data_IF_705758676153
#
_entry.id   IF_705758676153
#
_cell.length_a   1.000
_cell.length_b   1.000
_cell.length_c   1.000
_cell.angle_alpha   90.00
_cell.angle_beta   90.00
_cell.angle_gamma   90.00
#
_symmetry.space_group_name_H-M   'P 1'
#
loop_
_entity.id
_entity.type
_entity.pdbx_description
1 polymer ?
#
# COMPACT_ATOMS: atom_id res chain seq x y z
N UNK A 1 -17.41 11.15 -9.79
CA UNK A 1 -17.08 10.85 -11.14
C UNK A 1 -17.41 12.22 -12.20
N UNK A 2 -18.23 12.76 -11.58
CA UNK A 2 -18.47 14.29 -12.58
C UNK A 2 -17.47 15.21 -12.39
N UNK A 3 -17.05 15.44 -11.10
CA UNK A 3 -16.05 16.13 -10.60
C UNK A 3 -14.44 15.66 -11.18
N UNK A 4 -14.16 14.72 -11.17
CA UNK A 4 -12.67 14.43 -11.43
C UNK A 4 -12.79 13.99 -13.58
N UNK A 5 -13.98 14.57 -14.13
CA UNK A 5 -13.96 14.55 -15.09
C UNK A 5 -13.84 15.98 -15.57
N UNK A 6 -14.38 16.51 -14.76
CA UNK A 6 -14.22 18.53 -14.41
C UNK A 6 -12.76 18.80 -14.56
N UNK A 7 -12.42 18.17 -13.59
CA UNK A 7 -10.88 18.57 -12.76
C UNK A 7 -10.21 18.36 -14.06
N UNK A 8 -9.95 17.40 -14.49
CA UNK A 8 -8.97 16.36 -15.88
C UNK A 8 -9.38 17.21 -17.53
N UNK A 9 -10.81 17.82 -17.71
CA UNK A 9 -10.66 18.80 -18.72
C UNK A 9 -10.47 20.36 -18.56
N UNK A 10 -10.24 20.65 -17.17
CA UNK A 10 -10.04 22.05 -16.53
C UNK A 10 -8.24 21.63 -17.19
N UNK A 11 -7.73 20.70 -16.96
CA UNK A 11 -5.85 20.96 -16.99
C UNK A 11 -6.20 20.16 -18.35
N UNK A 12 -6.65 19.27 -19.04
CA UNK A 12 -6.40 19.02 -20.30
C UNK A 12 -7.54 19.17 -21.30
N UNK A 13 -8.31 20.08 -21.87
CA UNK A 13 -9.73 20.61 -22.77
C UNK A 13 -9.84 19.28 -23.62
N UNK A 14 -9.11 18.48 -24.48
CA UNK A 14 -9.43 17.87 -25.38
C UNK A 14 -10.03 16.27 -24.50
N UNK A 15 -9.75 15.98 -23.61
CA UNK A 15 -10.20 15.10 -22.40
C UNK A 15 -11.65 15.09 -22.90
N UNK A 16 -12.64 16.06 -23.07
CA UNK A 16 -14.18 16.48 -23.16
C UNK A 16 -14.38 15.50 -24.98
N UNK A 17 -13.45 14.89 -25.29
CA UNK A 17 -13.85 14.86 -26.96
C UNK A 17 -13.54 13.11 -27.09
N UNK A 18 -12.98 12.76 -25.85
CA UNK A 18 -12.71 11.01 -25.90
C UNK A 18 -14.05 10.43 -24.87
N UNK A 19 -13.94 9.05 -25.59
CA UNK A 19 -14.96 8.29 -25.08
C UNK A 19 -14.55 7.74 -23.69
N UNK A 20 -15.41 7.54 -22.68
CA UNK A 20 -15.32 6.81 -21.36
C UNK A 20 -15.43 5.14 -21.61
N UNK A 21 -13.93 5.20 -21.31
CA UNK A 21 -13.96 3.27 -21.59
C UNK A 21 -14.69 3.14 -20.29
N UNK A 22 -14.38 3.07 -18.98
CA UNK A 22 -14.92 2.14 -17.98
C UNK A 22 -14.41 3.36 -17.11
N UNK A 23 -14.98 2.79 -15.69
CA UNK A 23 -14.89 3.87 -14.70
C UNK A 23 -15.11 1.96 -13.14
N UNK A 24 -13.79 2.51 -12.55
CA UNK A 24 -13.37 1.19 -11.36
C UNK A 24 -13.40 2.08 -10.26
N UNK A 25 -13.70 1.12 -9.06
CA UNK A 25 -13.04 1.73 -7.72
C UNK A 25 -12.09 0.21 -6.99
N UNK A 26 -11.82 0.46 -6.28
CA UNK A 26 -10.92 -0.30 -5.37
C UNK A 26 -10.02 0.35 -4.13
N UNK A 27 -10.15 -1.15 -3.35
CA UNK A 27 -9.66 -0.96 -1.77
C UNK A 27 -8.09 -0.14 -2.04
N UNK A 28 -7.72 0.47 -1.36
CA UNK A 28 -6.57 1.14 -1.14
C UNK A 28 -5.97 0.79 0.72
N UNK A 29 -5.73 -0.33 0.80
CA UNK A 29 -5.30 -0.65 1.95
C UNK A 29 -4.91 0.44 2.52
N UNK A 30 -4.70 0.99 3.78
CA UNK A 30 -4.27 1.82 4.34
C UNK A 30 -3.96 2.11 5.57
N UNK A 31 -3.21 2.70 6.49
CA UNK A 31 -2.80 2.69 8.09
C UNK A 31 -2.81 3.67 8.17
N UNK A 32 -2.64 4.32 9.64
CA UNK A 32 -3.33 5.84 10.08
C UNK A 32 -1.99 6.43 10.15
N UNK A 33 -0.45 6.02 9.58
CA UNK A 33 0.26 6.86 9.62
C UNK A 33 0.83 6.63 7.94
N UNK A 34 0.06 5.97 7.24
CA UNK A 34 0.27 5.81 5.88
C UNK A 34 1.46 5.10 5.28
N UNK A 35 1.86 4.08 6.74
CA UNK A 35 2.89 3.29 6.10
C UNK A 35 2.62 2.03 6.48
N UNK A 36 3.56 0.86 5.33
CA UNK A 36 3.07 -0.40 5.35
C UNK A 36 2.92 -0.52 6.48
N UNK A 37 2.09 -2.29 6.65
CA UNK A 37 2.43 -3.07 7.71
C UNK A 37 3.53 -4.39 7.13
N UNK A 38 5.00 -4.36 7.58
CA UNK A 38 5.47 -5.70 7.26
C UNK A 38 6.34 -6.35 8.44
N UNK A 39 6.16 -7.47 8.60
CA UNK A 39 6.79 -8.54 9.73
C UNK A 39 6.18 -9.30 10.12
N UNK A 40 6.59 -10.34 10.75
CA UNK A 40 5.56 -11.34 12.01
C UNK A 40 4.29 -10.64 12.72
N UNK A 41 3.47 -10.97 13.53
CA UNK A 41 2.81 -10.80 14.68
C UNK A 41 2.69 -11.18 15.49
N UNK A 42 2.52 -11.00 16.71
CA UNK A 42 1.92 -12.04 17.93
C UNK A 42 1.50 -13.42 17.50
N UNK A 43 0.72 -13.25 16.40
CA UNK A 43 -0.02 -14.93 16.26
C UNK A 43 1.31 -15.82 15.37
N UNK A 44 1.72 -16.54 16.06
CA UNK A 44 2.41 -17.38 15.13
C UNK A 44 2.49 -17.97 13.74
N UNK A 45 3.19 -17.81 13.13
CA UNK A 45 2.64 -18.29 11.28
C UNK A 45 2.22 -17.22 10.70
N UNK A 46 1.59 -15.86 11.15
CA UNK A 46 1.08 -14.93 10.67
C UNK A 46 2.09 -13.40 10.21
N UNK A 47 2.31 -13.62 9.11
CA UNK A 47 3.18 -12.19 8.40
C UNK A 47 2.50 -11.13 8.00
N UNK A 48 2.68 -9.88 8.11
CA UNK A 48 1.74 -9.28 7.11
C UNK A 48 2.74 -8.55 5.64
N UNK A 49 2.27 -8.17 4.91
CA UNK A 49 2.62 -7.29 3.88
C UNK A 49 1.60 -6.54 3.07
N UNK A 50 0.91 -5.51 4.08
CA UNK A 50 -0.28 -4.94 3.92
C UNK A 50 -0.28 -3.58 4.37
N UNK A 51 -1.17 -2.55 3.55
CA UNK A 51 -1.28 -1.34 4.22
C UNK A 51 -0.27 -0.09 3.50
N UNK A 52 0.08 -0.15 2.12
CA UNK A 52 0.67 0.40 1.27
C UNK A 52 0.06 1.31 0.43
N UNK A 53 -1.03 2.08 0.77
CA UNK A 53 -2.24 2.90 0.32
C UNK A 53 -2.18 3.07 -1.30
N UNK A 54 -1.24 4.46 -1.37
CA UNK A 54 -1.22 4.73 -3.29
C UNK A 54 0.33 4.26 -3.79
N UNK A 55 1.09 3.49 -3.07
CA UNK A 55 2.58 3.22 -3.30
C UNK A 55 2.52 1.44 -3.56
N UNK A 56 1.71 1.06 -3.51
CA UNK A 56 1.58 -0.64 -3.38
C UNK A 56 2.35 -1.23 -4.86
N UNK A 57 1.87 -1.04 -6.21
CA UNK A 57 2.67 -1.31 -7.17
C UNK A 57 4.23 -0.93 -7.09
N UNK A 58 4.56 0.18 -6.61
CA UNK A 58 5.70 0.94 -6.37
C UNK A 58 6.91 -0.12 -5.27
N UNK A 59 6.14 0.05 -4.47
CA UNK A 59 6.76 -0.76 -3.40
C UNK A 59 6.52 -2.34 -3.51
N UNK A 60 5.96 -3.20 -4.12
CA UNK A 60 5.89 -4.52 -4.49
C UNK A 60 7.35 -5.18 -4.66
N UNK A 61 8.31 -4.99 -5.21
CA UNK A 61 9.51 -5.56 -5.47
C UNK A 61 10.60 -5.93 -4.03
N UNK A 62 10.42 -4.70 -3.39
CA UNK A 62 11.39 -4.23 -2.35
C UNK A 62 10.73 -4.87 -1.32
N UNK A 63 8.75 -4.88 -0.90
CA UNK A 63 8.28 -5.79 0.01
C UNK A 63 8.28 -6.89 -0.59
N UNK A 64 8.34 -7.35 -0.98
CA UNK A 64 8.30 -9.07 -1.86
C UNK A 64 10.18 -9.55 -1.13
N UNK A 65 10.87 -9.17 -1.58
CA UNK A 65 12.25 -9.59 -0.85
C UNK A 65 12.29 -9.24 0.45
N UNK A 66 12.00 -8.09 1.35
CA UNK A 66 12.13 -8.06 2.59
C UNK A 66 11.41 -9.24 3.52
N UNK A 67 10.03 -9.37 2.82
CA UNK A 67 9.04 -10.72 3.39
C UNK A 67 9.57 -12.02 3.18
N UNK A 68 10.38 -11.99 2.05
CA UNK A 68 11.26 -13.60 1.84
C UNK A 68 12.45 -13.45 2.39
N UNK A 69 13.07 -12.40 3.00
CA UNK A 69 14.39 -12.93 3.63
C UNK A 69 13.55 -13.05 5.41
N UNK A 70 12.50 -12.28 5.52
CA UNK A 70 12.01 -12.67 6.98
C UNK A 70 11.28 -14.10 6.74
N UNK A 71 10.91 -14.94 5.82
CA UNK A 71 10.54 -15.94 6.14
C UNK A 71 11.39 -17.30 5.69
N UNK A 72 12.63 -16.92 5.29
CA UNK A 72 13.65 -17.74 5.11
C UNK A 72 15.08 -17.26 6.65
N UNK A 73 14.92 -16.49 6.72
CA UNK A 73 15.98 -16.07 8.33
C UNK A 73 15.55 -16.09 9.31
N UNK A 74 14.05 -15.51 9.07
CA UNK A 74 13.45 -14.91 10.75
C UNK A 74 14.05 -13.54 10.81
N UNK A 75 14.68 -12.63 10.38
CA UNK A 75 15.37 -11.67 9.94
C UNK A 75 14.00 -10.84 9.20
N UNK A 76 13.79 -9.61 9.55
CA UNK A 76 13.23 -8.51 8.79
C UNK A 76 14.53 -7.44 8.69
N UNK A 77 14.80 -7.20 7.14
CA UNK A 77 15.90 -6.35 6.77
C UNK A 77 15.60 -5.00 7.66
N UNK A 78 16.82 -4.01 7.88
CA UNK A 78 17.00 -3.07 8.92
C UNK A 78 15.70 -1.66 7.94
N UNK A 79 15.85 -1.81 6.78
CA UNK A 79 14.92 -0.72 5.98
C UNK A 79 13.54 -0.78 6.39
N UNK A 80 12.92 -2.46 6.68
CA UNK A 80 11.78 -2.54 6.61
C UNK A 80 11.47 -2.42 8.21
N UNK A 81 12.52 -2.52 9.10
CA UNK A 81 12.18 -2.86 10.51
C UNK A 81 11.43 -1.94 11.22
N UNK A 82 11.07 -0.54 11.04
CA UNK A 82 10.55 0.68 11.30
C UNK A 82 9.31 0.42 10.65
N UNK A 83 8.40 -0.68 9.84
CA UNK A 83 7.25 -0.76 9.46
C UNK A 83 6.33 -1.74 10.11
N UNK A 84 7.05 -2.40 11.02
CA UNK A 84 6.45 -3.51 12.01
C UNK A 84 4.86 -3.12 12.69
N UNK A 85 4.34 -4.19 13.19
CA UNK A 85 3.06 -3.57 13.52
C UNK A 85 3.09 -3.11 14.76
N UNK A 86 4.42 -3.28 15.42
CA UNK A 86 4.31 -2.82 17.03
C UNK A 86 4.55 -1.43 17.33
N UNK A 87 4.80 -0.57 15.96
CA UNK A 87 4.88 0.55 16.15
C UNK A 87 3.46 1.01 16.40
N UNK A 88 2.72 0.70 16.39
CA UNK A 88 1.35 1.20 16.61
C UNK A 88 0.98 1.26 18.36
N UNK A 89 1.92 0.30 19.30
CA UNK A 89 1.54 0.10 20.47
C UNK A 89 0.45 -0.96 21.02
N UNK A 90 0.49 -1.52 21.41
CA UNK A 90 -0.42 -2.20 21.98
C UNK A 90 -1.80 -1.40 22.56
N UNK A 91 -2.87 -0.66 22.30
CA UNK A 91 -4.13 -0.44 22.36
C UNK A 91 -4.29 -1.35 23.75
N UNK A 92 -4.36 -1.16 25.05
CA UNK A 92 -4.79 -2.40 25.89
C UNK A 92 -6.56 -2.30 25.42
#
# INVERSE_FOLDING_TARGET
MHDLLHDAIEVVPEVAELELTETLARWRPGTADNAPLLGATSLPGLVLATGHHRNGALLTPVTGEAIAEQLTTGQLPAIASAFTVDRFGRTA
#
